data_IF_908767092499
#
_entry.id   IF_908767092499
#
_cell.length_a   1.000
_cell.length_b   1.000
_cell.length_c   1.000
_cell.angle_alpha   90.00
_cell.angle_beta   90.00
_cell.angle_gamma   90.00
#
_symmetry.space_group_name_H-M   'P 1'
#
loop_
_entity.id
_entity.type
_entity.pdbx_description
1 polymer ?
#
# COMPACT_ATOMS: atom_id res chain seq x y z
N UNK A 1 -22.69 47.79 11.26
CA UNK A 1 -21.93 47.72 10.16
C UNK A 1 -21.25 45.89 10.18
N UNK A 2 -22.47 45.00 9.80
CA UNK A 2 -22.45 43.44 9.88
C UNK A 2 -21.65 43.10 9.03
N UNK A 3 -20.67 42.67 9.73
CA UNK A 3 -19.50 42.19 8.32
C UNK A 3 -19.77 41.03 7.42
N UNK A 4 -19.32 41.56 6.10
CA UNK A 4 -19.55 40.81 4.95
C UNK A 4 -18.65 39.90 4.66
N UNK A 5 -18.22 39.62 5.55
CA UNK A 5 -17.11 38.15 5.61
C UNK A 5 -17.90 37.18 5.41
N UNK A 6 -18.81 36.72 6.61
CA UNK A 6 -19.97 35.54 6.75
C UNK A 6 -20.74 35.30 5.30
N UNK A 7 -20.72 36.01 4.54
CA UNK A 7 -21.87 35.13 2.80
C UNK A 7 -21.22 34.47 2.30
N UNK A 8 -19.94 34.50 2.65
CA UNK A 8 -18.82 33.25 1.88
C UNK A 8 -18.87 31.34 2.22
N UNK A 9 -19.22 31.12 3.59
CA UNK A 9 -19.42 29.94 4.41
C UNK A 9 -20.38 29.16 3.98
N UNK A 10 -21.56 29.68 3.04
CA UNK A 10 -22.64 28.87 2.57
C UNK A 10 -22.88 28.23 1.21
N UNK A 11 -21.94 28.86 0.80
CA UNK A 11 -21.74 28.21 -0.51
C UNK A 11 -21.06 27.17 -1.22
N UNK A 12 -20.53 26.28 0.06
CA UNK A 12 -19.68 25.12 -0.35
C UNK A 12 -19.80 23.48 0.25
N UNK A 13 -21.14 23.57 0.40
CA UNK A 13 -22.04 22.66 0.61
C UNK A 13 -22.90 21.94 -0.50
N UNK A 14 -22.56 22.09 -1.79
CA UNK A 14 -23.62 21.13 -2.82
C UNK A 14 -22.84 20.50 -3.75
N UNK A 15 -22.24 19.35 -3.58
CA UNK A 15 -22.24 18.40 -4.91
C UNK A 15 -21.78 17.41 -3.97
N UNK A 16 -22.84 16.48 -3.40
CA UNK A 16 -23.15 15.24 -3.55
C UNK A 16 -24.15 14.68 -4.33
N UNK A 17 -24.11 14.10 -5.71
CA UNK A 17 -25.54 13.62 -6.27
C UNK A 17 -24.57 12.86 -7.02
N UNK A 18 -24.72 11.51 -6.98
CA UNK A 18 -25.85 10.31 -7.34
C UNK A 18 -25.49 10.39 -8.69
N UNK A 19 -24.63 8.96 -8.87
CA UNK A 19 -24.71 8.20 -10.13
C UNK A 19 -25.49 6.69 -10.02
N UNK A 20 -26.63 6.76 -9.85
CA UNK A 20 -26.88 5.43 -9.98
C UNK A 20 -27.89 5.21 -11.04
N UNK A 21 -27.56 4.49 -12.19
CA UNK A 21 -28.03 3.86 -13.09
C UNK A 21 -27.93 2.65 -13.75
N UNK A 22 -29.05 1.54 -13.11
CA UNK A 22 -29.03 0.10 -13.49
C UNK A 22 -29.58 0.25 -15.07
N UNK A 23 -29.34 -0.86 -16.25
CA UNK A 23 -30.29 -1.36 -16.91
C UNK A 23 -30.56 -2.59 -16.66
N UNK A 24 -31.67 -2.78 -16.69
CA UNK A 24 -32.65 -4.17 -16.60
C UNK A 24 -31.68 -5.55 -17.32
N UNK A 25 -31.70 -6.38 -16.97
CA UNK A 25 -31.52 -7.76 -17.23
C UNK A 25 -32.08 -8.15 -19.01
N UNK A 26 -30.93 -9.11 -19.25
CA UNK A 26 -30.81 -10.07 -20.17
C UNK A 26 -30.71 -11.45 -19.56
N UNK A 27 -31.56 -12.75 -20.31
CA UNK A 27 -31.56 -13.89 -19.51
C UNK A 27 -30.15 -14.65 -20.38
N UNK A 28 -29.20 -14.65 -19.46
CA UNK A 28 -27.76 -15.84 -19.28
C UNK A 28 -28.61 -17.25 -18.85
N UNK A 29 -28.30 -17.73 -20.31
CA UNK A 29 -28.62 -19.51 -20.25
C UNK A 29 -27.64 -19.59 -19.49
N UNK A 30 -28.15 -20.79 -18.45
CA UNK A 30 -27.30 -21.49 -17.69
C UNK A 30 -26.46 -22.55 -18.45
N UNK A 31 -25.00 -22.45 -18.27
CA UNK A 31 -24.22 -23.62 -19.06
C UNK A 31 -23.48 -24.19 -17.76
N UNK A 32 -24.35 -25.29 -16.94
CA UNK A 32 -22.94 -25.32 -15.67
C UNK A 32 -22.22 -26.70 -16.65
N UNK A 33 -20.51 -26.11 -16.07
CA UNK A 33 -19.77 -26.88 -16.40
C UNK A 33 -18.61 -26.96 -15.00
N UNK A 34 -18.38 -28.07 -14.82
CA UNK A 34 -18.10 -28.72 -13.40
C UNK A 34 -16.44 -28.13 -12.93
N UNK A 35 -16.85 -27.80 -11.76
CA UNK A 35 -14.94 -27.39 -10.95
C UNK A 35 -14.80 -28.39 -11.09
N UNK A 36 -13.44 -28.41 -11.25
CA UNK A 36 -12.24 -29.54 -10.98
C UNK A 36 -11.62 -29.14 -9.34
N UNK A 37 -12.12 -29.70 -8.16
CA UNK A 37 -11.37 -29.14 -6.95
C UNK A 37 -9.82 -29.53 -6.85
N UNK A 38 -9.61 -28.62 -6.98
CA UNK A 38 -7.74 -28.51 -6.74
C UNK A 38 -7.39 -28.39 -4.99
N UNK A 39 -6.82 -29.00 -4.64
CA UNK A 39 -6.72 -29.13 -2.87
C UNK A 39 -5.67 -27.79 -2.76
N UNK A 40 -6.36 -27.34 -1.60
CA UNK A 40 -6.03 -25.84 -0.64
C UNK A 40 -4.52 -26.10 -0.83
N UNK A 41 -4.00 -25.23 -1.16
CA UNK A 41 -2.33 -24.83 -1.07
C UNK A 41 -2.08 -24.16 -0.05
N UNK A 42 -1.21 -24.00 1.03
CA UNK A 42 -1.62 -23.02 1.78
C UNK A 42 -0.71 -21.95 1.44
N UNK A 43 -1.94 -20.86 2.29
CA UNK A 43 -0.95 -19.13 1.52
C UNK A 43 0.22 -19.15 1.55
N UNK A 44 1.18 -18.71 0.65
CA UNK A 44 2.69 -17.72 1.09
C UNK A 44 2.70 -17.02 1.85
N UNK A 45 3.96 -17.11 2.85
CA UNK A 45 4.58 -16.01 3.79
C UNK A 45 4.39 -14.85 3.08
N UNK A 46 4.21 -13.71 3.33
CA UNK A 46 4.81 -12.45 2.80
C UNK A 46 6.32 -12.21 2.34
N UNK A 47 6.53 -13.02 2.78
CA UNK A 47 8.65 -13.06 2.27
C UNK A 47 8.57 -14.01 0.85
N UNK A 48 7.50 -15.13 1.00
CA UNK A 48 7.65 -16.04 -0.23
C UNK A 48 7.33 -15.78 -1.68
N UNK A 49 6.01 -14.85 -1.42
CA UNK A 49 5.71 -13.87 -2.40
C UNK A 49 6.24 -13.01 -3.18
N UNK A 50 7.54 -12.35 -3.00
CA UNK A 50 8.19 -11.39 -2.71
C UNK A 50 9.66 -12.01 -4.10
N UNK A 51 9.99 -13.14 -3.76
CA UNK A 51 10.77 -13.60 -4.93
C UNK A 51 9.85 -14.13 -6.08
N UNK A 52 8.89 -13.79 -6.59
CA UNK A 52 8.41 -14.02 -8.16
C UNK A 52 8.31 -13.05 -8.97
N UNK A 53 8.42 -11.41 -8.21
CA UNK A 53 8.91 -10.70 -9.08
C UNK A 53 10.35 -10.70 -10.25
N UNK A 54 10.41 -10.25 -10.94
CA UNK A 54 11.84 -10.27 -11.73
C UNK A 54 13.15 -9.41 -11.17
N UNK A 55 14.45 -10.38 -11.36
CA UNK A 55 15.51 -10.83 -10.32
C UNK A 55 15.53 -10.17 -8.71
N UNK A 56 15.11 -10.33 -7.65
CA UNK A 56 15.04 -9.51 -6.70
C UNK A 56 16.15 -9.23 -6.36
N UNK A 57 17.27 -8.40 -6.77
CA UNK A 57 18.51 -8.74 -6.19
C UNK A 57 18.77 -8.57 -4.76
N UNK A 58 19.61 -9.42 -4.24
CA UNK A 58 19.37 -9.90 -2.48
C UNK A 58 19.23 -8.21 -1.91
N UNK A 59 20.14 -7.62 -2.43
CA UNK A 59 20.17 -6.14 -1.61
C UNK A 59 18.60 -5.56 -1.58
N UNK A 60 17.51 -5.79 -2.53
CA UNK A 60 16.63 -5.68 -2.58
C UNK A 60 15.51 -6.48 -1.35
N UNK A 61 15.46 -7.85 -1.04
CA UNK A 61 15.16 -8.13 -0.38
C UNK A 61 15.80 -8.00 1.68
N UNK A 62 16.95 -7.68 1.42
CA UNK A 62 17.72 -7.06 2.47
C UNK A 62 17.19 -5.81 3.31
N UNK A 63 17.26 -4.94 2.47
CA UNK A 63 16.43 -3.50 2.65
C UNK A 63 15.29 -3.45 3.19
N UNK A 64 14.61 -4.23 2.85
CA UNK A 64 13.01 -4.81 3.37
C UNK A 64 12.69 -4.99 4.32
N UNK A 65 13.49 -6.40 4.98
CA UNK A 65 13.99 -6.96 5.97
C UNK A 65 13.98 -6.04 7.36
N UNK A 66 15.14 -5.15 7.22
CA UNK A 66 15.82 -4.15 7.63
C UNK A 66 14.40 -3.26 7.99
N UNK A 67 13.98 -2.97 6.96
CA UNK A 67 12.81 -1.69 7.09
C UNK A 67 11.55 -2.38 8.19
N UNK A 68 11.65 -3.84 7.88
CA UNK A 68 10.71 -4.01 8.51
C UNK A 68 10.54 -4.20 10.27
N UNK A 69 12.13 -4.62 10.68
CA UNK A 69 12.79 -4.48 11.67
C UNK A 69 12.93 -2.84 12.37
N UNK A 70 12.97 -2.20 11.37
CA UNK A 70 13.30 -0.09 12.18
C UNK A 70 11.78 -0.52 11.90
N UNK A 71 10.51 -0.26 11.47
CA UNK A 71 9.30 -0.05 11.80
C UNK A 71 8.42 -1.04 13.33
N UNK A 72 9.26 -2.01 13.35
CA UNK A 72 8.71 -2.82 14.97
C UNK A 72 9.53 -1.90 15.69
N UNK A 73 10.88 -1.19 15.70
CA UNK A 73 11.46 -0.51 16.71
C UNK A 73 10.90 0.88 16.76
N UNK A 74 10.47 1.41 15.65
CA UNK A 74 9.61 2.86 15.91
C UNK A 74 8.25 2.65 16.63
N UNK A 75 7.43 0.78 15.93
CA UNK A 75 6.28 1.21 16.91
C UNK A 75 6.54 0.77 18.41
N UNK A 76 7.31 0.10 18.70
CA UNK A 76 7.95 0.10 20.15
C UNK A 76 8.08 1.04 20.73
N UNK A 77 8.56 2.37 20.08
CA UNK A 77 8.89 3.56 20.94
C UNK A 77 7.32 4.64 20.97
N UNK A 78 6.76 4.20 20.24
CA UNK A 78 5.52 5.15 20.70
C UNK A 78 4.49 4.94 18.94
N UNK A 79 3.86 3.53 19.20
CA UNK A 79 3.04 3.25 17.94
C UNK A 79 2.04 4.61 17.64
N UNK A 80 1.26 5.07 18.34
CA UNK A 80 0.06 5.82 18.12
C UNK A 80 0.81 6.97 17.53
N UNK A 81 1.96 7.96 17.39
CA UNK A 81 2.66 8.95 16.75
C UNK A 81 3.06 8.40 15.60
N UNK A 82 3.23 7.12 15.13
CA UNK A 82 3.82 6.67 13.73
C UNK A 82 2.71 5.41 13.37
N UNK A 83 1.96 5.82 13.54
CA UNK A 83 0.65 4.69 12.88
C UNK A 83 0.16 4.92 11.46
N UNK A 84 0.38 6.44 10.96
CA UNK A 84 0.07 6.64 10.00
C UNK A 84 1.37 6.17 8.41
N UNK A 85 2.26 6.30 9.24
CA UNK A 85 3.62 6.01 8.32
C UNK A 85 3.95 4.15 8.71
N UNK A 86 3.60 3.91 9.35
CA UNK A 86 3.63 2.48 9.35
C UNK A 86 2.40 1.84 8.68
N UNK A 87 1.57 2.19 9.06
CA UNK A 87 0.08 1.56 8.32
C UNK A 87 0.51 2.18 6.65
N UNK A 88 1.34 3.18 6.02
CA UNK A 88 1.17 3.46 4.58
C UNK A 88 2.83 2.23 3.94
N UNK A 89 3.78 1.73 4.94
CA UNK A 89 4.62 0.89 4.45
C UNK A 89 3.69 -0.19 4.44
N UNK A 90 2.57 -1.08 5.47
CA UNK A 90 2.06 -2.25 5.14
C UNK A 90 1.15 -2.55 3.92
N UNK A 91 0.31 -0.79 3.51
CA UNK A 91 -0.65 -0.54 2.29
C UNK A 91 0.48 -0.69 0.92
N UNK A 92 1.67 -0.10 1.37
CA UNK A 92 2.83 -0.25 0.02
C UNK A 92 3.31 -1.78 -0.25
N UNK A 93 3.05 -2.45 0.80
CA UNK A 93 3.62 -3.82 0.58
C UNK A 93 2.48 -4.92 0.24
N UNK A 94 1.61 -4.34 0.72
CA UNK A 94 0.48 -5.21 0.71
C UNK A 94 0.44 -4.78 -1.14
N UNK A 95 0.35 -3.84 -1.46
CA UNK A 95 -0.16 -3.12 -3.27
C UNK A 95 1.16 -4.18 -4.08
N UNK A 96 2.40 -4.14 -3.74
CA UNK A 96 3.40 -5.08 -4.38
C UNK A 96 2.95 -6.27 -4.08
N UNK A 97 2.50 -6.91 -3.06
CA UNK A 97 2.30 -8.27 -3.07
C UNK A 97 1.18 -8.53 -3.92
N UNK A 98 0.15 -8.16 -4.24
CA UNK A 98 -0.61 -7.85 -5.06
C UNK A 98 -0.52 -7.83 -6.49
N UNK A 99 0.60 -6.61 -7.13
CA UNK A 99 0.89 -6.62 -8.42
C UNK A 99 2.06 -7.60 -8.60
N UNK A 100 2.43 -8.13 -7.75
CA UNK A 100 3.30 -9.32 -8.34
C UNK A 100 2.69 -10.26 -8.55
N UNK A 101 1.31 -11.04 -7.93
CA UNK A 101 0.54 -11.94 -8.26
C UNK A 101 -0.17 -11.75 -9.59
N UNK A 102 -0.39 -10.81 -9.83
CA UNK A 102 -0.65 -10.45 -11.22
C UNK A 102 0.06 -10.22 -12.63
N UNK A 103 1.34 -10.03 -12.09
CA UNK A 103 2.18 -9.66 -13.37
C UNK A 103 3.15 -10.14 -14.51
N UNK A 104 2.70 -11.34 -14.52
CA UNK A 104 2.71 -12.75 -15.40
C UNK A 104 1.65 -12.66 -16.24
N UNK A 105 0.23 -12.07 -15.87
CA UNK A 105 -0.91 -11.71 -16.67
C UNK A 105 -0.44 -10.48 -17.73
N UNK A 106 0.44 -9.68 -17.15
CA UNK A 106 0.26 -8.14 -17.43
C UNK A 106 1.36 -8.16 -18.84
N UNK A 107 1.13 -7.60 -19.81
CA UNK A 107 2.14 -7.26 -21.03
C UNK A 107 3.29 -6.60 -20.06
N UNK A 108 4.66 -6.75 -21.63
CA UNK A 108 6.06 -6.51 -20.88
C UNK A 108 6.06 -5.14 -20.36
N UNK A 109 5.03 -4.36 -21.42
CA UNK A 109 5.31 -2.54 -21.49
C UNK A 109 4.77 -2.08 -20.37
N UNK A 110 3.68 -3.40 -19.57
CA UNK A 110 3.13 -2.72 -18.35
C UNK A 110 4.16 -3.02 -17.40
N UNK A 111 4.30 -4.20 -17.42
CA UNK A 111 5.48 -4.51 -16.12
C UNK A 111 6.37 -3.60 -16.12
N UNK A 112 7.41 -3.03 -17.01
CA UNK A 112 8.33 -2.44 -17.33
C UNK A 112 7.80 -0.68 -16.31
N UNK A 113 6.64 -0.27 -16.74
CA UNK A 113 6.22 0.97 -16.32
C UNK A 113 5.58 0.58 -15.05
N UNK A 114 5.41 -0.34 -14.78
CA UNK A 114 4.60 -0.53 -13.15
C UNK A 114 5.08 -0.97 -12.17
N UNK A 115 6.45 -2.21 -12.53
CA UNK A 115 7.37 -2.45 -11.86
C UNK A 115 8.02 -1.06 -10.55
N UNK A 116 8.30 0.00 -11.64
CA UNK A 116 8.87 0.84 -10.85
C UNK A 116 8.75 1.75 -9.93
N UNK A 117 6.95 1.74 -9.71
CA UNK A 117 6.42 2.56 -9.63
C UNK A 117 5.79 1.78 -7.16
N UNK A 118 5.66 0.37 -7.90
CA UNK A 118 5.31 -0.35 -6.70
C UNK A 118 6.40 -0.36 -6.01
N UNK A 119 8.23 -0.40 -6.51
CA UNK A 119 9.29 -0.52 -5.65
C UNK A 119 9.90 0.92 -5.37
N UNK A 120 8.99 2.06 -5.97
CA UNK A 120 9.24 3.39 -5.59
C UNK A 120 8.67 3.37 -4.18
N UNK A 121 7.15 3.03 -3.74
CA UNK A 121 6.16 2.95 -2.62
C UNK A 121 6.53 2.68 -1.24
N UNK A 122 7.71 1.43 -2.03
CA UNK A 122 8.22 0.71 -0.70
C UNK A 122 8.74 1.49 -0.16
N UNK A 123 10.00 1.77 -1.17
CA UNK A 123 11.38 2.06 -0.94
C UNK A 123 11.05 3.44 0.01
N UNK A 124 9.92 4.12 -0.50
CA UNK A 124 9.51 5.93 0.14
C UNK A 124 9.37 5.91 0.98
N UNK A 125 8.31 4.68 1.46
CA UNK A 125 7.84 4.41 3.21
C UNK A 125 8.62 3.57 4.07
N UNK A 126 10.11 3.23 3.35
CA UNK A 126 10.98 2.22 4.10
C UNK A 126 11.89 3.57 4.29
N UNK A 127 12.03 4.70 3.62
CA UNK A 127 12.70 5.75 4.01
C UNK A 127 12.67 6.66 5.03
N UNK A 128 10.91 7.04 4.98
CA UNK A 128 10.06 7.41 5.60
C UNK A 128 10.31 6.68 7.26
N UNK A 129 10.58 5.73 7.47
CA UNK A 129 10.56 5.42 8.90
C UNK A 129 11.72 5.36 9.27
N UNK A 130 13.10 5.05 8.22
CA UNK A 130 13.91 4.94 8.64
C UNK A 130 14.29 6.53 9.27
N UNK A 131 14.17 7.58 8.58
CA UNK A 131 14.53 9.03 8.90
C UNK A 131 13.28 9.21 10.27
N UNK A 132 12.16 8.78 10.51
CA UNK A 132 11.58 8.64 11.84
C UNK A 132 12.24 8.33 13.15
N UNK A 133 12.69 6.85 12.79
CA UNK A 133 13.86 6.25 13.44
C UNK A 133 14.74 6.57 13.57
N UNK A 134 15.84 7.26 13.24
CA UNK A 134 16.85 8.34 13.38
C UNK A 134 16.36 9.33 14.38
N UNK A 135 15.49 10.43 14.08
CA UNK A 135 14.90 11.51 14.99
C UNK A 135 14.56 10.87 16.52
N UNK A 136 14.20 9.70 16.47
CA UNK A 136 14.00 9.51 17.85
C UNK A 136 15.17 8.80 18.28
N UNK A 137 16.02 8.01 17.75
CA UNK A 137 17.58 7.72 18.34
C UNK A 137 18.08 9.19 18.53
N UNK A 138 18.32 10.20 17.53
CA UNK A 138 18.92 11.19 18.09
C UNK A 138 18.40 12.06 19.47
N UNK A 139 16.91 11.90 20.06
CA UNK A 139 16.07 12.44 21.18
C UNK A 139 16.68 11.64 22.18
N UNK A 140 16.69 10.21 22.08
CA UNK A 140 17.57 9.50 23.03
C UNK A 140 18.42 9.60 23.59
N UNK A 141 19.65 9.53 22.32
CA UNK A 141 20.66 10.04 22.57
C UNK A 141 21.11 11.53 23.65
N UNK A 142 20.08 12.49 23.62
CA UNK A 142 20.46 13.86 23.81
C UNK A 142 21.40 14.40 23.11
N UNK A 143 21.24 14.32 21.31
CA UNK A 143 21.97 14.72 20.41
C UNK A 143 20.64 15.76 19.49
N UNK A 144 19.21 15.73 20.43
CA UNK A 144 18.24 16.65 19.31
C UNK A 144 18.49 17.97 20.84
N UNK A 145 19.26 19.30 19.70
CA UNK A 145 19.22 20.25 20.44
C UNK A 145 18.16 21.43 19.79
#
# INVERSE_FOLDING_TARGET
MLDKKIIYIAAMMMSLSACTTAPKNAPVKSNVSQTPVVPAQPAPTPVESMNQLAPVSSDTKLRLERCLAETKHLSDINREKYREQIDTLYRSIKATQYYASISNDLSNIMVETITPLYQFRVNDACNTISQSLLAELKKGAGLAK
#
